data_IF_522610946140
#
_entry.id   IF_522610946140
#
_cell.length_a   1.000
_cell.length_b   1.000
_cell.length_c   1.000
_cell.angle_alpha   90.00
_cell.angle_beta   90.00
_cell.angle_gamma   90.00
#
_symmetry.space_group_name_H-M   'P 1'
#
loop_
_entity.id
_entity.type
_entity.pdbx_description
1 polymer ?
#
# COMPACT_ATOMS: atom_id res chain seq x y z
N UNK A 1 9.34 -17.63 -4.26
CA UNK A 1 8.22 -16.81 -4.60
C UNK A 1 6.89 -17.90 -4.22
N UNK A 2 6.75 -19.21 -4.84
CA UNK A 2 5.64 -19.84 -4.32
C UNK A 2 5.16 -20.06 -3.03
N UNK A 3 5.90 -20.30 -2.38
CA UNK A 3 5.36 -19.99 -0.67
C UNK A 3 4.56 -18.89 -0.21
N UNK A 4 5.12 -18.08 -0.66
CA UNK A 4 4.61 -16.31 -0.65
C UNK A 4 3.09 -16.34 -1.42
N UNK A 5 3.44 -16.77 -2.47
CA UNK A 5 1.99 -16.71 -2.92
C UNK A 5 0.60 -17.40 -2.83
N UNK A 6 1.40 -18.62 -2.81
CA UNK A 6 -0.08 -19.73 -2.25
C UNK A 6 -0.13 -19.31 -1.01
N UNK A 7 0.69 -18.83 0.13
CA UNK A 7 0.18 -18.55 1.62
C UNK A 7 -0.62 -17.23 1.38
N UNK A 8 -0.35 -16.36 0.26
CA UNK A 8 -1.45 -15.30 0.38
C UNK A 8 -3.09 -15.61 0.05
N UNK A 9 -2.95 -15.89 -1.12
CA UNK A 9 -4.17 -17.05 -1.57
C UNK A 9 -4.67 -17.92 -0.99
N UNK A 10 -4.56 -18.66 -0.29
CA UNK A 10 -5.06 -19.28 0.98
C UNK A 10 -5.65 -18.11 1.95
N UNK A 11 -4.63 -17.44 2.45
CA UNK A 11 -4.94 -16.35 3.50
C UNK A 11 -6.28 -15.20 2.82
N UNK A 12 -6.50 -15.35 1.43
CA UNK A 12 -8.03 -14.71 0.99
C UNK A 12 -8.89 -15.68 1.03
N UNK A 13 -8.71 -16.60 0.13
CA UNK A 13 -9.47 -17.75 0.33
C UNK A 13 -10.50 -17.77 1.79
N UNK A 14 -9.51 -18.19 3.01
CA UNK A 14 -10.28 -18.88 4.04
C UNK A 14 -10.79 -16.81 4.39
N UNK A 15 -10.36 -16.10 4.54
CA UNK A 15 -10.35 -14.79 4.98
C UNK A 15 -11.58 -13.78 4.18
N UNK A 16 -11.67 -14.67 3.38
CA UNK A 16 -12.99 -14.02 2.44
C UNK A 16 -13.56 -12.55 2.68
N UNK A 17 -14.39 -12.86 3.89
CA UNK A 17 -15.03 -11.38 4.75
C UNK A 17 -13.98 -10.06 4.85
N UNK A 18 -12.51 -10.63 5.16
CA UNK A 18 -12.01 -9.50 5.10
C UNK A 18 -11.64 -8.99 3.81
N UNK A 19 -11.54 -9.49 2.78
CA UNK A 19 -11.16 -9.26 1.48
C UNK A 19 -12.15 -8.14 1.21
N UNK A 20 -13.73 -8.50 1.79
CA UNK A 20 -15.12 -7.66 1.71
C UNK A 20 -15.09 -6.44 2.00
N UNK A 21 -14.72 -6.99 3.53
CA UNK A 21 -14.70 -5.32 4.43
C UNK A 21 -13.63 -4.40 3.61
N UNK A 22 -12.27 -4.87 3.33
CA UNK A 22 -11.73 -3.56 3.09
C UNK A 22 -12.24 -3.63 1.79
N UNK A 23 -12.61 -4.12 0.74
CA UNK A 23 -12.85 -3.20 -0.57
C UNK A 23 -14.39 -2.26 -0.25
N UNK A 24 -15.10 -2.10 0.73
CA UNK A 24 -16.06 -1.46 1.28
C UNK A 24 -14.93 -0.32 1.99
N UNK A 25 -14.20 -0.88 2.53
CA UNK A 25 -13.19 0.23 3.19
C UNK A 25 -13.04 1.49 2.74
N UNK A 26 -11.98 0.48 1.36
CA UNK A 26 -11.31 1.24 0.60
C UNK A 26 -12.03 2.34 -0.24
N UNK A 27 -13.29 2.14 -0.45
CA UNK A 27 -14.13 3.14 -1.28
C UNK A 27 -14.91 4.41 -0.12
N UNK A 28 -15.25 3.70 0.95
CA UNK A 28 -15.66 4.85 2.05
C UNK A 28 -14.11 5.84 2.72
N UNK A 29 -12.81 5.49 2.52
CA UNK A 29 -11.58 5.52 2.99
C UNK A 29 -10.62 6.35 1.61
N UNK A 30 -11.66 6.74 0.31
CA UNK A 30 -10.65 7.20 -1.06
C UNK A 30 -10.07 8.55 -0.39
N UNK A 31 -10.83 9.68 0.21
CA UNK A 31 -10.07 10.49 0.24
C UNK A 31 -8.95 10.35 1.45
N UNK A 32 -8.99 9.61 2.14
CA UNK A 32 -7.55 9.43 3.09
C UNK A 32 -6.40 9.33 2.39
N UNK A 33 -6.53 7.88 1.59
CA UNK A 33 -5.36 7.77 0.97
C UNK A 33 -5.02 7.97 0.02
N UNK A 34 -5.92 8.72 -0.98
CA UNK A 34 -5.68 10.14 -2.50
C UNK A 34 -5.84 11.32 -1.81
N UNK A 35 -6.62 11.70 -1.16
CA UNK A 35 -6.40 12.99 -1.00
C UNK A 35 -5.48 13.54 -0.31
N UNK A 36 -5.20 12.97 1.00
CA UNK A 36 -4.27 13.63 1.96
C UNK A 36 -2.98 13.54 1.39
N UNK A 37 -2.42 12.63 0.54
CA UNK A 37 -1.01 12.30 0.01
C UNK A 37 -1.12 13.89 -1.38
N UNK A 38 -2.12 14.04 -2.88
CA UNK A 38 -2.09 15.05 -3.24
C UNK A 38 -2.60 16.45 -2.65
N UNK A 39 -3.11 16.91 -2.10
CA UNK A 39 -3.63 18.11 -1.27
C UNK A 39 -2.65 18.96 0.22
N UNK A 40 -2.29 17.55 1.20
CA UNK A 40 -1.82 18.25 2.37
C UNK A 40 -0.36 17.98 1.84
N UNK A 41 0.55 16.78 1.37
CA UNK A 41 1.83 16.87 1.37
C UNK A 41 1.86 17.37 -0.16
N UNK A 42 1.49 17.14 -1.23
CA UNK A 42 2.19 17.93 -2.33
C UNK A 42 1.51 19.18 -1.81
N UNK A 43 0.92 19.91 -1.30
CA UNK A 43 0.92 21.73 -1.01
C UNK A 43 2.19 22.00 -0.25
N UNK A 44 2.55 20.94 0.80
CA UNK A 44 3.90 21.45 1.44
C UNK A 44 4.80 21.36 1.26
N UNK A 45 5.22 19.88 0.24
CA UNK A 45 5.93 19.90 -0.50
C UNK A 45 6.30 21.03 -1.56
N UNK A 46 5.37 21.39 -2.10
CA UNK A 46 5.66 22.42 -3.24
C UNK A 46 6.02 23.74 -2.16
N UNK A 47 5.65 23.46 -1.26
CA UNK A 47 6.03 25.30 -0.50
C UNK A 47 8.04 24.69 -0.41
N UNK A 48 7.83 23.91 -0.34
CA UNK A 48 9.49 23.95 0.64
C UNK A 48 10.36 23.41 -0.86
N UNK A 49 10.10 23.05 -2.38
CA UNK A 49 10.54 22.94 -3.42
C UNK A 49 9.42 23.25 -4.93
N UNK A 50 10.68 23.77 -5.41
CA UNK A 50 9.62 23.82 -7.28
C UNK A 50 9.78 22.55 -7.96
N UNK A 51 10.75 21.29 -7.63
CA UNK A 51 10.93 20.51 -8.44
C UNK A 51 9.96 19.28 -8.10
N UNK A 52 9.35 19.46 -9.52
CA UNK A 52 8.15 18.40 -10.29
C UNK A 52 8.54 17.13 -9.50
N UNK A 53 9.38 16.71 -9.81
CA UNK A 53 10.06 15.24 -9.75
C UNK A 53 9.69 14.82 -7.98
N UNK A 54 10.48 15.33 -7.29
CA UNK A 54 10.11 15.78 -6.11
C UNK A 54 9.33 15.46 -5.46
N UNK A 55 8.39 16.49 -5.45
CA UNK A 55 6.81 16.37 -5.42
C UNK A 55 6.31 15.21 -5.60
N UNK A 56 6.25 14.75 -6.95
CA UNK A 56 5.45 14.03 -7.00
C UNK A 56 6.06 12.38 -6.63
N UNK A 57 7.42 12.43 -6.05
CA UNK A 57 7.47 11.01 -5.01
C UNK A 57 7.51 11.48 -4.19
N UNK A 58 7.07 12.56 -3.38
CA UNK A 58 6.19 12.36 -1.94
C UNK A 58 5.20 12.09 -1.73
N UNK A 59 4.53 12.40 -2.82
CA UNK A 59 2.59 11.97 -2.97
C UNK A 59 3.03 10.62 -3.64
N UNK A 60 3.63 10.06 -4.28
CA UNK A 60 3.42 8.72 -4.21
C UNK A 60 3.94 7.91 -3.18
N UNK A 61 5.07 8.11 -2.68
CA UNK A 61 5.45 7.63 -1.60
C UNK A 61 4.42 7.58 -0.18
N UNK A 62 3.75 8.60 -0.02
CA UNK A 62 2.75 8.47 1.13
C UNK A 62 1.38 8.27 0.65
N UNK A 63 1.09 8.07 -0.57
CA UNK A 63 -0.06 7.49 -0.92
C UNK A 63 0.02 5.99 -0.87
N UNK A 64 0.86 5.49 -1.05
CA UNK A 64 1.49 4.25 -1.07
C UNK A 64 1.76 3.69 0.05
N UNK A 65 2.33 4.51 1.46
CA UNK A 65 2.26 4.51 2.56
C UNK A 65 1.39 4.10 3.17
N UNK A 66 0.34 5.15 3.06
CA UNK A 66 -1.21 5.28 3.47
C UNK A 66 -2.13 4.44 3.03
N UNK A 67 -2.27 3.99 1.48
CA UNK A 67 -2.85 2.66 1.58
C UNK A 67 -2.13 1.22 1.88
N UNK A 68 -0.57 1.25 1.95
CA UNK A 68 -0.24 -0.27 1.93
C UNK A 68 -0.75 -0.13 3.69
N UNK A 69 -1.24 0.30 4.52
CA UNK A 69 -2.03 -0.01 5.86
C UNK A 69 -3.61 -0.59 5.79
N UNK A 70 -4.29 -1.15 4.81
CA UNK A 70 -5.09 -1.65 3.76
C UNK A 70 -4.83 -2.93 4.20
N UNK A 71 -3.96 -3.45 3.70
CA UNK A 71 -3.03 -4.78 3.52
C UNK A 71 -2.72 -4.97 4.81
N UNK A 72 -2.20 -4.64 5.72
CA UNK A 72 -1.77 -5.28 7.28
C UNK A 72 -2.67 -6.15 7.99
N UNK A 73 -3.85 -6.06 7.94
CA UNK A 73 -4.28 -7.51 8.27
C UNK A 73 -4.54 -9.17 7.66
N UNK A 74 -4.07 -8.40 6.50
CA UNK A 74 -3.77 -9.55 5.62
C UNK A 74 -2.47 -10.03 5.74
N UNK A 75 -1.14 -8.95 5.48
CA UNK A 75 0.23 -8.98 5.94
C UNK A 75 0.36 -9.64 6.97
N UNK A 76 -0.53 -9.47 8.32
CA UNK A 76 -0.17 -10.15 9.41
C UNK A 76 -0.60 -11.86 9.56
N UNK A 77 -1.36 -11.87 8.54
CA UNK A 77 -2.07 -13.33 9.20
C UNK A 77 -1.01 -14.22 7.92
N UNK A 78 -0.75 -13.62 6.45
CA UNK A 78 0.47 -14.10 5.68
C UNK A 78 1.81 -14.53 6.59
N UNK A 79 1.76 -13.49 7.37
CA UNK A 79 3.44 -13.46 8.10
C UNK A 79 3.63 -14.73 9.30
N UNK A 80 1.82 -14.58 9.63
CA UNK A 80 2.03 -15.59 10.57
C UNK A 80 2.58 -16.77 10.27
N UNK A 81 1.44 -17.30 9.17
CA UNK A 81 1.63 -18.58 8.38
C UNK A 81 2.80 -18.85 7.87
N UNK A 82 4.00 -18.10 7.57
CA UNK A 82 4.91 -18.35 7.06
C UNK A 82 6.11 -18.03 8.26
N UNK A 83 5.73 -17.72 9.37
CA UNK A 83 6.41 -17.73 10.80
C UNK A 83 6.70 -18.79 10.84
N UNK A 84 5.42 -19.58 11.06
CA UNK A 84 4.68 -20.88 12.11
C UNK A 84 5.72 -21.93 10.82
N UNK A 85 5.86 -21.86 9.31
CA UNK A 85 6.39 -22.60 8.75
C UNK A 85 7.54 -22.72 8.86
N UNK A 86 8.43 -21.76 9.07
CA UNK A 86 9.77 -21.59 9.12
C UNK A 86 10.67 -21.65 10.68
N UNK A 87 9.70 -21.14 11.47
CA UNK A 87 10.38 -21.27 13.39
C UNK A 87 10.67 -20.35 13.01
N UNK A 88 10.26 -19.15 12.77
CA UNK A 88 11.07 -17.95 12.72
C UNK A 88 10.18 -16.86 13.45
N UNK A 89 10.59 -15.22 13.48
CA UNK A 89 9.42 -14.60 13.95
C UNK A 89 8.90 -13.78 12.95
N UNK A 90 7.61 -13.85 13.79
CA UNK A 90 6.26 -13.42 12.98
C UNK A 90 6.18 -11.53 12.65
N UNK A 91 7.23 -10.74 13.15
CA UNK A 91 7.71 -9.61 12.94
C UNK A 91 8.31 -9.52 11.75
N UNK A 92 9.50 -10.39 12.07
CA UNK A 92 10.43 -9.92 10.57
C UNK A 92 9.72 -10.46 9.30
N UNK A 93 8.66 -11.18 8.83
CA UNK A 93 7.87 -11.86 7.85
C UNK A 93 7.34 -10.19 7.58
N UNK A 94 6.22 -9.76 9.03
CA UNK A 94 5.12 -8.80 8.65
C UNK A 94 6.25 -7.72 8.09
N UNK A 95 6.81 -6.92 8.78
CA UNK A 95 7.58 -5.99 7.81
C UNK A 95 8.71 -6.25 6.51
N UNK A 96 8.74 -7.36 6.42
CA UNK A 96 9.46 -7.53 4.69
C UNK A 96 8.09 -7.42 4.24
N UNK A 97 6.98 -8.23 4.63
CA UNK A 97 5.61 -7.84 3.42
C UNK A 97 4.92 -6.20 3.07
N UNK A 98 4.82 -5.78 4.26
CA UNK A 98 4.57 -4.26 4.82
C UNK A 98 5.63 -3.59 3.97
N UNK A 99 6.73 -3.26 3.52
CA UNK A 99 7.85 -3.02 2.97
C UNK A 99 7.57 -3.16 1.78
N UNK A 100 7.49 -4.21 0.92
CA UNK A 100 6.71 -4.64 -0.28
C UNK A 100 5.74 -3.83 -0.78
N UNK A 101 4.78 -3.95 0.08
CA UNK A 101 3.21 -3.12 0.07
C UNK A 101 2.96 -2.01 -0.39
N UNK A 102 4.24 -1.55 0.74
CA UNK A 102 4.58 -0.14 0.55
C UNK A 102 5.10 0.56 -0.94
N UNK A 103 6.19 -0.19 -1.21
CA UNK A 103 7.23 -0.06 -2.73
C UNK A 103 5.78 -0.19 -3.81
N UNK A 104 4.93 -1.08 -3.62
CA UNK A 104 4.19 -1.99 -4.87
C UNK A 104 3.42 -0.82 -4.87
N UNK A 105 2.33 -0.40 -3.75
CA UNK A 105 1.75 0.93 -3.77
C UNK A 105 1.78 2.31 -4.06
N UNK A 106 2.53 2.34 -3.62
CA UNK A 106 3.58 3.61 -4.20
C UNK A 106 3.98 4.05 -5.54
N UNK A 107 4.38 2.66 -6.50
CA UNK A 107 4.45 2.90 -7.65
C UNK A 107 3.22 2.59 -8.38
N UNK A 108 2.35 2.08 -7.97
CA UNK A 108 0.84 2.19 -8.30
C UNK A 108 -0.02 3.35 -8.38
N UNK A 109 0.42 4.66 -7.51
CA UNK A 109 0.44 5.53 -7.09
C UNK A 109 0.81 6.51 -7.87
N UNK A 110 2.06 6.39 -8.25
CA UNK A 110 2.95 6.70 -9.17
C UNK A 110 2.41 6.80 -10.71
N UNK A 111 2.41 5.81 -11.22
CA UNK A 111 2.00 5.16 -12.65
C UNK A 111 0.04 6.32 -12.80
N UNK A 112 -0.74 6.00 -11.57
CA UNK A 112 -1.76 6.88 -11.63
C UNK A 112 -1.41 8.50 -11.98
N UNK A 113 -0.70 8.83 -11.11
CA UNK A 113 -0.53 10.67 -10.97
C UNK A 113 0.16 10.54 -12.54
N UNK A 114 1.27 9.83 -13.26
CA UNK A 114 1.43 10.22 -14.68
C UNK A 114 0.62 10.23 -15.60
N UNK A 115 -0.60 9.37 -15.35
CA UNK A 115 -1.22 8.82 -16.19
C UNK A 115 -2.61 9.99 -16.52
N UNK A 116 -3.11 10.75 -15.17
CA UNK A 116 -3.91 11.65 -14.78
C UNK A 116 -2.82 12.82 -15.64
N UNK A 117 -1.99 13.56 -15.12
CA UNK A 117 -1.13 14.43 -15.95
C UNK A 117 -1.41 14.28 -17.88
N UNK A 118 -0.67 13.30 -18.05
CA UNK A 118 -1.00 12.68 -18.99
C UNK A 118 -2.23 13.01 -20.06
N UNK A 119 -2.94 12.52 -19.01
CA UNK A 119 -4.93 12.47 -19.48
C UNK A 119 -5.65 14.01 -19.32
N UNK A 120 -4.67 15.23 -18.98
CA UNK A 120 -5.21 16.54 -18.53
C UNK A 120 -6.18 16.18 -17.59
N UNK A 121 -6.58 15.54 -16.95
CA UNK A 121 -7.69 14.74 -15.65
C UNK A 121 -7.81 15.67 -14.45
#
# INVERSE_FOLDING_TARGET
MNLYLHNYLDVFKRNFMLVVMALVLLAVTFFIWAGVPFFIIGSLVAELTSNFVIIYLCISLSGGFLFSFYFVPFNLKVAENIGNIKGDSVTIYFMYLQTLWIIVSSLIFGIVLILMNVLQL
#
